data_IF_852707759367
#
_entry.id   IF_852707759367
#
_cell.length_a   1.000
_cell.length_b   1.000
_cell.length_c   1.000
_cell.angle_alpha   90.00
_cell.angle_beta   90.00
_cell.angle_gamma   90.00
#
_symmetry.space_group_name_H-M   'P 1'
#
loop_
_entity.id
_entity.type
_entity.pdbx_description
1 polymer ?
#
# COMPACT_ATOMS: atom_id res chain seq x y z
N UNK A 1 5.84 -0.79 -14.95
CA UNK A 1 5.49 0.12 -13.85
C UNK A 1 6.26 0.89 -13.50
N UNK A 2 7.04 2.41 -13.11
CA UNK A 2 7.78 2.98 -11.89
C UNK A 2 6.86 3.02 -10.27
N UNK A 3 7.49 2.21 -9.75
CA UNK A 3 6.99 1.92 -8.67
C UNK A 3 7.40 3.61 -7.32
N UNK A 4 8.13 4.23 -7.96
CA UNK A 4 8.58 5.72 -7.72
C UNK A 4 7.46 6.54 -7.41
N UNK A 5 6.24 6.49 -7.76
CA UNK A 5 4.86 7.32 -7.78
C UNK A 5 4.33 7.15 -6.23
N UNK A 6 4.63 5.91 -6.00
CA UNK A 6 4.09 5.14 -4.57
C UNK A 6 5.55 6.12 -3.48
N UNK A 7 5.56 7.07 -3.79
CA UNK A 7 6.91 7.75 -2.91
C UNK A 7 6.69 8.16 -0.95
N UNK A 8 5.71 7.94 -0.83
CA UNK A 8 5.02 7.79 0.89
C UNK A 8 5.08 6.45 1.09
N UNK A 9 4.16 5.32 0.43
CA UNK A 9 4.09 3.78 -0.19
C UNK A 9 5.24 3.28 0.11
N UNK A 10 5.54 2.61 0.90
CA UNK A 10 6.59 0.84 0.11
C UNK A 10 5.96 0.03 0.16
N UNK A 11 6.22 -0.98 -1.40
CA UNK A 11 5.52 -1.94 -1.68
C UNK A 11 6.32 -2.99 -0.85
N UNK A 12 5.79 -3.53 0.13
CA UNK A 12 6.26 -5.06 0.71
C UNK A 12 6.57 -6.16 -0.10
N UNK A 13 5.14 -6.58 -0.65
CA UNK A 13 4.98 -7.80 -1.63
C UNK A 13 4.41 -7.73 -2.89
N UNK A 14 4.31 -8.53 -3.76
CA UNK A 14 4.00 -8.51 -5.01
C UNK A 14 3.49 -9.71 -5.41
N UNK A 15 2.01 -10.36 -5.70
CA UNK A 15 1.69 -11.55 -6.12
C UNK A 15 1.05 -10.94 -7.19
N UNK A 16 1.88 -11.38 -8.27
CA UNK A 16 1.88 -11.15 -9.54
C UNK A 16 0.28 -12.80 -10.06
N UNK A 17 -0.08 -13.15 -9.45
CA UNK A 17 -0.67 -14.53 -9.74
C UNK A 17 -2.09 -13.66 -9.63
N UNK A 18 -2.49 -13.36 -8.28
CA UNK A 18 -3.41 -12.62 -8.02
C UNK A 18 -3.76 -11.13 -8.33
N UNK A 19 -2.58 -10.85 -8.83
CA UNK A 19 -2.76 -9.72 -9.17
C UNK A 19 -2.92 -8.16 -8.00
N UNK A 20 -2.07 -8.38 -6.84
CA UNK A 20 -2.10 -8.14 -5.60
C UNK A 20 -1.12 -7.53 -5.51
N UNK A 21 -0.87 -6.00 -5.10
CA UNK A 21 0.41 -5.63 -4.34
C UNK A 21 0.28 -5.47 -2.72
N UNK A 22 1.05 -5.79 -1.91
CA UNK A 22 1.09 -5.40 -0.32
C UNK A 22 2.05 -4.08 -0.43
N UNK A 23 1.64 -3.03 0.15
CA UNK A 23 2.07 -1.76 0.78
C UNK A 23 1.90 -1.28 2.33
N UNK A 24 2.87 -0.79 2.46
CA UNK A 24 2.98 -0.37 3.74
C UNK A 24 3.81 1.17 4.02
N UNK A 25 3.10 1.82 4.82
CA UNK A 25 3.48 3.55 5.52
C UNK A 25 4.94 3.62 5.77
N UNK A 26 5.46 4.35 5.55
CA UNK A 26 6.82 4.30 6.12
C UNK A 26 7.15 4.86 7.52
N UNK A 27 5.79 5.53 8.20
CA UNK A 27 5.71 5.97 9.70
C UNK A 27 4.36 5.42 10.10
N UNK A 28 3.71 5.14 11.13
CA UNK A 28 2.29 5.20 12.34
C UNK A 28 1.75 6.17 12.06
N UNK A 29 2.14 7.90 11.68
CA UNK A 29 1.69 8.76 11.38
C UNK A 29 0.97 9.00 9.64
N UNK A 30 1.58 8.17 9.02
CA UNK A 30 1.12 8.04 7.57
C UNK A 30 0.58 6.91 7.53
N UNK A 31 0.49 5.65 7.83
CA UNK A 31 -0.48 4.79 8.18
C UNK A 31 -1.61 5.25 8.57
N UNK A 32 -2.50 5.76 9.79
CA UNK A 32 -3.38 6.24 9.92
C UNK A 32 -3.65 7.87 9.60
N UNK A 33 -2.83 8.19 8.13
CA UNK A 33 -3.13 9.37 7.34
C UNK A 33 -4.17 8.66 6.31
N UNK A 34 -3.11 7.72 5.99
CA UNK A 34 -3.28 6.97 4.34
C UNK A 34 -5.30 5.86 4.65
N UNK A 35 -5.28 5.23 5.62
CA UNK A 35 -6.15 4.93 6.01
C UNK A 35 -7.87 5.85 6.24
N UNK A 36 -7.53 6.56 6.60
CA UNK A 36 -8.61 7.53 6.99
C UNK A 36 -8.70 8.76 5.91
N UNK A 37 -7.60 8.96 5.18
CA UNK A 37 -7.71 9.99 3.71
C UNK A 37 -7.77 9.47 2.43
N UNK A 38 -7.11 8.00 2.41
CA UNK A 38 -6.29 8.11 0.99
C UNK A 38 -6.74 6.61 0.27
N UNK A 39 -7.31 5.98 1.00
CA UNK A 39 -7.95 4.58 0.62
C UNK A 39 -9.11 4.03 -0.30
N UNK A 40 -9.82 5.50 -0.58
CA UNK A 40 -10.65 5.29 -1.87
C UNK A 40 -9.71 5.43 -3.29
N UNK A 41 -8.79 6.57 -2.90
CA UNK A 41 -7.85 6.74 -4.02
C UNK A 41 -6.94 5.79 -4.97
N UNK A 42 -6.51 5.14 -3.38
CA UNK A 42 -5.68 3.86 -3.97
C UNK A 42 -6.66 2.82 -4.24
N UNK A 43 -7.74 2.43 -3.93
CA UNK A 43 -8.32 1.22 -4.55
C UNK A 43 -8.65 1.52 -6.04
N UNK A 44 -8.74 2.90 -6.21
CA UNK A 44 -9.14 3.35 -7.96
C UNK A 44 -7.71 3.30 -8.48
N UNK A 45 -6.45 3.97 -8.13
CA UNK A 45 -5.13 3.75 -8.60
C UNK A 45 -4.82 2.50 -8.98
N UNK A 46 -5.11 1.41 -7.90
CA UNK A 46 -4.52 -0.16 -8.35
C UNK A 46 -5.44 -0.60 -9.08
N UNK A 47 -7.20 -0.55 -9.20
CA UNK A 47 -7.62 -0.77 -10.35
C UNK A 47 -7.70 -0.80 -11.42
N UNK A 48 -7.06 0.66 -11.64
CA UNK A 48 -6.86 1.43 -12.97
C UNK A 48 -5.71 0.55 -13.37
N UNK A 49 -4.91 0.35 -12.88
CA UNK A 49 -3.85 -0.97 -13.44
C UNK A 49 -4.03 -2.46 -13.43
N UNK A 50 -5.02 -2.72 -12.93
CA UNK A 50 -5.92 -4.43 -13.07
C UNK A 50 -5.22 -4.73 -11.69
N UNK A 51 -4.76 -4.56 -10.78
CA UNK A 51 -4.24 -4.97 -9.43
C UNK A 51 -5.48 -4.75 -8.22
N UNK A 52 -5.47 -5.37 -7.25
CA UNK A 52 -6.09 -4.88 -5.92
C UNK A 52 -4.48 -4.51 -4.65
N UNK A 53 -5.01 -3.77 -4.00
CA UNK A 53 -4.15 -3.80 -2.91
C UNK A 53 -4.43 -4.39 -1.65
N UNK A 54 -3.35 -4.33 -0.75
CA UNK A 54 -3.79 -4.51 0.67
C UNK A 54 -2.34 -3.49 1.60
N UNK A 55 -3.19 -2.54 2.40
CA UNK A 55 -2.36 -1.81 3.51
C UNK A 55 -1.55 -2.29 4.75
N UNK A 56 -0.74 -2.92 4.60
CA UNK A 56 -0.24 -3.76 5.73
C UNK A 56 -0.08 -2.27 7.25
N UNK A 57 -0.66 -2.67 8.14
CA UNK A 57 -0.29 -1.87 9.45
C UNK A 57 0.72 -2.14 9.87
N UNK A 58 1.16 -0.80 10.41
CA UNK A 58 2.68 -0.23 10.63
C UNK A 58 2.68 -0.76 11.78
N UNK A 59 2.04 -1.10 12.77
CA UNK A 59 1.99 -1.93 14.20
C UNK A 59 2.36 -3.57 14.16
N UNK A 60 2.06 -4.20 12.85
CA UNK A 60 2.68 -5.84 12.53
C UNK A 60 3.74 -5.73 12.51
N UNK A 61 5.23 -5.13 12.47
CA UNK A 61 6.11 -5.68 12.46
C UNK A 61 7.17 -5.08 13.73
N UNK A 62 6.61 -4.09 14.94
CA UNK A 62 7.61 -3.75 15.81
C UNK A 62 7.83 -4.77 17.09
N UNK A 63 7.41 -6.20 16.38
CA UNK A 63 7.66 -7.51 16.93
C UNK A 63 8.87 -8.41 16.81
N UNK A 64 10.02 -7.66 16.43
CA UNK A 64 11.61 -8.38 16.23
C UNK A 64 12.19 -7.82 17.54
#
# INVERSE_FOLDING_TARGET
MDKSWFSPLKVVNEDSVNKKIFIKAKTEFEDDYIRNNCMQGLEYAFKAQGFSFELVKFSNFNKI
#
